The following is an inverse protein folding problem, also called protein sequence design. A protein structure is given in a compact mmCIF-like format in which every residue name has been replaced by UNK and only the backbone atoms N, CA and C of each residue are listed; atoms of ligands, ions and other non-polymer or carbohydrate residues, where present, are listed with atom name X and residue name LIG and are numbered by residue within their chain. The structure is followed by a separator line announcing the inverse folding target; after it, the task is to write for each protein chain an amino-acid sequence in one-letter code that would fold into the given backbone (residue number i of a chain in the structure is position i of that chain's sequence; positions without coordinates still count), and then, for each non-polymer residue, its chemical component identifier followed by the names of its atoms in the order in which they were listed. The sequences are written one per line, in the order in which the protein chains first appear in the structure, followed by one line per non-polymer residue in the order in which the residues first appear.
data_IF_022115577911
#
_entry.id   IF_022115577911
#
_cell.length_a   1.000
_cell.length_b   1.000
_cell.length_c   1.000
_cell.angle_alpha   90.00
_cell.angle_beta   90.00
_cell.angle_gamma   90.00
#
_symmetry.space_group_name_H-M   'P 1'
#
loop_
_entity.id
_entity.type
_entity.pdbx_description
1 polymer ?
#
# COMPACT_ATOMS: atom_id res chain seq x y z
N UNK A 1 -21.34 2.79 -15.89
CA UNK A 1 -22.21 2.12 -14.22
C UNK A 1 -21.49 2.10 -13.11
N UNK A 2 -21.24 3.55 -12.80
CA UNK A 2 -20.06 3.50 -11.07
C UNK A 2 -19.91 2.53 -10.12
N UNK A 3 -19.37 1.17 -10.53
CA UNK A 3 -19.32 0.43 -9.27
C UNK A 3 -19.67 1.00 -7.89
N UNK A 4 -20.13 0.46 -6.97
CA UNK A 4 -20.12 1.06 -5.29
C UNK A 4 -18.69 0.00 -4.84
N UNK A 5 -17.97 0.77 -4.38
CA UNK A 5 -16.69 0.37 -3.80
C UNK A 5 -17.46 0.01 -2.26
N UNK A 6 -18.03 -1.06 -1.81
CA UNK A 6 -18.56 -1.22 -0.70
C UNK A 6 -17.59 -1.09 0.51
N UNK A 7 -16.48 -0.35 0.74
CA UNK A 7 -15.65 -0.76 1.68
C UNK A 7 -16.46 -0.43 2.81
N UNK A 8 -16.09 -1.56 3.76
CA UNK A 8 -16.91 -1.58 5.22
C UNK A 8 -15.75 -2.11 6.14
N UNK A 9 -16.02 -1.43 7.40
CA UNK A 9 -15.31 -1.83 8.35
C UNK A 9 -16.31 -2.76 10.04
N UNK A 10 -15.48 -3.68 10.11
CA UNK A 10 -15.43 -4.35 11.23
C UNK A 10 -15.11 -4.13 12.60
N UNK A 11 -15.71 -4.17 13.48
CA UNK A 11 -15.36 -3.19 14.78
C UNK A 11 -15.70 -4.20 16.03
N UNK A 12 -14.53 -4.93 16.67
CA UNK A 12 -14.68 -5.89 17.89
C UNK A 12 -14.76 -5.06 19.25
N UNK A 13 -15.75 -4.03 19.55
CA UNK A 13 -16.55 -3.59 20.30
C UNK A 13 -15.47 -3.69 21.89
N UNK A 14 -15.51 -4.68 22.54
CA UNK A 14 -14.86 -5.08 23.03
C UNK A 14 -12.96 -5.53 23.47
N UNK A 15 -12.72 -5.06 22.39
CA UNK A 15 -11.19 -5.18 22.10
C UNK A 15 -10.76 -4.09 21.95
N UNK A 16 -11.76 -3.24 20.75
CA UNK A 16 -11.64 -1.77 20.17
C UNK A 16 -11.00 -1.84 18.71
N UNK A 17 -10.69 -3.56 18.17
CA UNK A 17 -9.85 -3.79 17.20
C UNK A 17 -10.91 -3.42 16.24
N UNK A 18 -10.14 -3.05 14.78
CA UNK A 18 -11.22 -2.37 13.41
C UNK A 18 -10.43 -3.10 12.45
N UNK A 19 -11.34 -3.81 12.10
CA UNK A 19 -10.38 -4.02 10.62
C UNK A 19 -11.24 -3.69 9.61
N UNK A 20 -11.00 -2.73 8.27
CA UNK A 20 -11.09 -2.30 7.26
C UNK A 20 -11.12 -3.24 6.03
N UNK A 21 -12.30 -2.99 5.65
CA UNK A 21 -12.24 -4.64 4.44
C UNK A 21 -12.73 -2.98 3.12
N UNK A 22 -11.30 -3.97 1.87
CA UNK A 22 -11.70 -3.02 0.81
C UNK A 22 -11.90 -4.41 -0.25
N UNK A 23 -13.19 -4.22 -0.75
CA UNK A 23 -13.21 -5.45 -1.69
C UNK A 23 -12.98 -5.06 -3.02
N UNK A 24 -12.14 -5.85 -3.79
CA UNK A 24 -11.34 -5.43 -4.80
C UNK A 24 -11.97 -5.98 -6.03
N UNK A 25 -12.56 -5.43 -7.32
CA UNK A 25 -13.44 -5.43 -8.74
C UNK A 25 -11.99 -6.22 -9.36
N UNK A 26 -12.71 -7.24 -9.88
CA UNK A 26 -11.88 -7.53 -10.91
C UNK A 26 -11.24 -6.89 -11.93
N UNK A 27 -11.92 -5.57 -12.37
CA UNK A 27 -11.59 -4.72 -13.36
C UNK A 27 -10.46 -4.22 -12.88
N UNK A 28 -10.36 -3.89 -11.64
CA UNK A 28 -9.35 -2.96 -11.14
C UNK A 28 -7.92 -3.10 -11.36
N UNK A 29 -7.47 -2.74 -12.75
CA UNK A 29 -6.21 -2.80 -13.20
C UNK A 29 -5.04 -3.00 -11.87
N UNK A 30 -4.79 -2.38 -11.05
CA UNK A 30 -4.05 -2.04 -10.20
C UNK A 30 -4.38 -3.25 -8.88
N UNK A 31 -4.94 -2.46 -8.33
CA UNK A 31 -5.27 -3.49 -7.08
C UNK A 31 -5.57 -5.22 -7.31
N UNK A 32 -6.09 -5.43 -8.26
CA UNK A 32 -6.29 -6.96 -9.06
C UNK A 32 -4.97 -7.62 -9.28
N UNK A 33 -4.50 -7.49 -9.53
CA UNK A 33 -3.05 -8.01 -10.11
C UNK A 33 -1.66 -7.85 -8.80
N UNK A 34 -2.06 -6.63 -7.63
CA UNK A 34 -1.38 -6.89 -6.86
C UNK A 34 -1.59 -8.28 -5.88
N UNK A 35 -2.84 -8.24 -5.53
CA UNK A 35 -3.18 -10.02 -5.36
C UNK A 35 -2.18 -11.11 -5.68
N UNK A 36 -1.77 -11.21 -6.81
CA UNK A 36 -0.77 -12.46 -6.96
C UNK A 36 0.72 -12.65 -6.64
N UNK A 37 0.77 -10.97 -6.31
CA UNK A 37 2.43 -10.66 -5.51
C UNK A 37 2.24 -10.56 -4.33
N UNK A 38 1.53 -10.97 -3.59
CA UNK A 38 1.39 -10.76 -1.90
C UNK A 38 1.85 -11.92 -1.47
N UNK A 39 2.91 -11.66 -0.55
CA UNK A 39 3.86 -12.25 -0.33
C UNK A 39 3.16 -13.40 1.36
N UNK A 40 3.99 -14.75 1.05
CA UNK A 40 3.27 -15.42 2.48
C UNK A 40 4.68 -15.36 3.26
N UNK A 41 4.04 -14.94 4.85
CA UNK A 41 4.73 -14.64 5.86
C UNK A 41 4.50 -15.13 7.06
N UNK A 42 5.60 -15.90 8.06
CA UNK A 42 5.04 -16.48 9.54
C UNK A 42 4.23 -15.45 10.11
N UNK A 43 3.11 -15.66 10.58
CA UNK A 43 2.35 -14.50 11.90
C UNK A 43 3.41 -15.26 13.55
N UNK A 44 4.15 -13.85 13.98
CA UNK A 44 5.05 -14.35 15.06
C UNK A 44 5.28 -15.06 15.54
N UNK A 45 4.55 -15.76 16.41
CA UNK A 45 5.01 -17.09 17.61
C UNK A 45 4.33 -18.24 16.96
N UNK A 46 2.95 -18.22 16.32
CA UNK A 46 2.40 -18.96 15.62
C UNK A 46 3.04 -19.92 14.35
N UNK A 47 2.37 -20.98 13.95
CA UNK A 47 2.62 -21.53 12.66
C UNK A 47 1.94 -21.55 11.52
N UNK A 48 1.48 -20.45 11.32
CA UNK A 48 0.20 -19.57 11.19
C UNK A 48 0.90 -18.47 10.12
N UNK A 49 0.55 -19.24 8.29
CA UNK A 49 1.65 -18.23 7.07
C UNK A 49 -0.35 -17.21 6.84
N UNK A 50 0.63 -16.17 6.66
CA UNK A 50 -1.01 -15.53 6.06
C UNK A 50 -0.10 -14.53 5.03
N UNK A 51 -0.92 -14.03 3.92
CA UNK A 51 -0.47 -13.16 3.23
C UNK A 51 -0.39 -11.87 3.62
N UNK A 52 0.75 -11.04 3.47
CA UNK A 52 0.73 -9.93 2.87
C UNK A 52 0.84 -8.87 1.63
N UNK A 53 0.38 -7.89 1.51
CA UNK A 53 0.60 -6.98 0.13
C UNK A 53 2.25 -6.71 0.32
N UNK A 54 2.82 -6.84 -1.39
CA UNK A 54 4.24 -6.42 -1.41
C UNK A 54 4.50 -5.54 -1.38
N UNK A 55 6.14 -4.90 -0.77
CA UNK A 55 6.80 -3.90 -0.80
C UNK A 55 6.36 -2.77 -1.66
N UNK A 56 6.20 -3.14 -2.57
CA UNK A 56 6.14 -2.16 -4.34
C UNK A 56 4.51 -1.55 -3.81
N UNK A 57 3.59 -2.62 -3.68
CA UNK A 57 2.18 -2.53 -3.59
C UNK A 57 1.69 -1.38 -2.26
N UNK A 58 2.60 -1.85 -1.21
CA UNK A 58 2.24 -1.10 0.15
C UNK A 58 2.75 1.06 -0.13
N UNK A 59 3.72 0.68 -0.84
CA UNK A 59 4.21 2.30 -0.98
C UNK A 59 3.29 2.87 -2.11
N UNK A 60 2.91 2.20 -2.70
CA UNK A 60 1.95 2.90 -3.87
C UNK A 60 0.41 2.98 -3.62
N UNK A 61 -0.04 2.03 -2.39
CA UNK A 61 -1.03 2.16 -1.34
C UNK A 61 -1.42 3.77 -0.99
N UNK A 62 -0.19 3.60 -0.09
CA UNK A 62 0.03 4.39 0.95
C UNK A 62 0.43 5.82 0.56
N UNK A 63 1.13 6.07 -0.73
CA UNK A 63 0.78 7.58 -1.74
C UNK A 63 -0.63 7.80 -2.04
N UNK A 64 -1.42 6.81 -2.78
CA UNK A 64 -2.48 6.74 -3.03
C UNK A 64 -3.21 7.55 -1.66
N UNK A 65 -3.29 7.10 -0.40
CA UNK A 65 -3.98 7.49 0.46
C UNK A 65 -3.60 9.08 1.31
N UNK A 66 -2.05 8.92 0.88
CA UNK A 66 -1.84 10.48 1.22
C UNK A 66 -2.12 11.74 0.47
N UNK A 67 -2.17 11.00 -1.40
CA UNK A 67 -2.84 12.21 -1.88
C UNK A 67 -4.51 12.20 -1.90
N UNK A 68 -5.06 11.49 -1.77
CA UNK A 68 -6.70 11.55 -1.77
C UNK A 68 -6.58 12.03 -0.15
N UNK A 69 -6.04 11.98 0.97
CA UNK A 69 -6.36 12.78 2.01
C UNK A 69 -5.99 14.06 2.44
N UNK A 70 -5.70 15.15 1.39
CA UNK A 70 -5.01 16.41 1.09
C UNK A 70 -3.57 16.52 1.68
N UNK A 71 -3.09 15.52 1.76
CA UNK A 71 -1.56 15.50 2.46
C UNK A 71 -1.90 15.80 3.87
N UNK A 72 -2.72 15.56 4.36
CA UNK A 72 -3.10 16.01 6.19
C UNK A 72 -2.51 14.55 6.73
N UNK A 73 -2.59 13.48 6.48
CA UNK A 73 -2.03 12.00 7.18
C UNK A 73 -0.55 12.03 6.98
N UNK A 74 0.24 12.70 7.28
CA UNK A 74 1.86 13.05 7.69
C UNK A 74 2.50 11.15 8.43
N UNK A 75 1.40 10.63 8.86
CA UNK A 75 1.54 9.42 8.85
C UNK A 75 1.88 8.63 7.76
N UNK A 76 0.89 8.76 6.77
CA UNK A 76 1.36 7.82 6.01
C UNK A 76 2.41 7.96 4.74
N UNK A 77 3.34 9.08 4.87
CA UNK A 77 4.56 9.71 4.14
C UNK A 77 5.33 8.84 4.93
N UNK A 78 5.43 8.91 6.45
CA UNK A 78 6.33 8.39 6.89
C UNK A 78 6.46 6.88 7.05
N UNK A 79 5.87 6.64 6.96
CA UNK A 79 5.60 4.61 6.57
C UNK A 79 6.29 4.80 5.76
N UNK A 80 5.89 5.26 4.61
CA UNK A 80 6.49 4.89 2.96
C UNK A 80 7.99 5.48 3.09
N UNK A 81 8.69 6.57 3.66
CA UNK A 81 10.32 6.46 3.98
C UNK A 81 10.81 5.14 4.33
N UNK A 82 9.89 4.95 5.30
CA UNK A 82 10.36 4.14 6.92
C UNK A 82 10.57 2.48 5.61
N UNK A 83 9.61 2.49 4.84
CA UNK A 83 9.36 1.21 4.05
C UNK A 83 10.37 1.35 3.09
N UNK A 84 10.78 2.20 2.41
CA UNK A 84 11.82 2.20 1.33
C UNK A 84 13.66 2.15 1.73
N UNK A 85 13.30 2.59 3.24
CA UNK A 85 14.89 2.80 3.31
C UNK A 85 15.35 1.63 4.10
N UNK A 86 14.37 0.85 4.33
CA UNK A 86 14.62 -0.35 5.22
C UNK A 86 14.39 -1.76 4.15
N UNK A 87 13.54 -1.53 3.26
CA UNK A 87 13.55 -2.43 1.85
C UNK A 87 14.47 -2.16 0.90
N UNK A 88 15.27 -0.67 0.27
CA UNK A 88 15.66 -0.46 -0.48
C UNK A 88 16.82 -1.41 -1.41
N UNK A 89 17.54 -2.22 -0.92
CA UNK A 89 17.93 -3.37 -2.00
C UNK A 89 17.12 -4.13 -2.38
N UNK A 90 16.05 -4.21 -2.56
CA UNK A 90 15.18 -5.67 -2.74
C UNK A 90 13.65 -4.48 -3.20
N UNK A 91 13.65 -3.24 -3.67
CA UNK A 91 12.58 -3.02 -4.17
C UNK A 91 12.61 -3.10 -5.81
N UNK A 92 12.04 -3.22 -6.12
CA UNK A 92 11.97 -2.89 -8.16
C UNK A 92 11.21 -1.42 -8.19
N UNK A 93 11.84 -0.79 -8.30
CA UNK A 93 11.87 0.68 -8.86
C UNK A 93 11.18 0.86 -9.88
N UNK A 94 11.36 -0.01 -10.77
CA UNK A 94 10.62 0.28 -12.75
C UNK A 94 9.78 0.04 -12.17
N UNK A 95 9.03 -0.92 -11.55
CA UNK A 95 7.53 -1.24 -10.81
C UNK A 95 7.00 -0.27 -10.50
N UNK A 96 7.50 0.68 -9.37
CA UNK A 96 7.10 1.78 -8.68
C UNK A 96 6.81 3.35 -9.51
N UNK A 97 7.99 3.47 -10.68
CA UNK A 97 7.53 3.97 -11.59
C UNK A 97 6.39 3.90 -12.59
N UNK A 98 5.95 2.57 -12.86
CA UNK A 98 5.27 2.49 -13.86
C UNK A 98 3.69 2.39 -13.48
N UNK A 99 3.25 1.90 -12.00
CA UNK A 99 2.50 2.43 -11.31
C UNK A 99 2.31 3.67 -10.53
N UNK A 100 2.97 4.48 -10.40
CA UNK A 100 2.95 5.81 -9.93
C UNK A 100 2.47 6.57 -11.32
N UNK A 101 2.83 6.28 -12.07
CA UNK A 101 2.84 7.05 -13.47
C UNK A 101 1.14 7.14 -13.48
N UNK A 102 0.71 5.41 -13.78
CA UNK A 102 -0.47 5.22 -13.88
C UNK A 102 -1.48 5.54 -12.76
N UNK A 103 -1.40 5.72 -11.58
CA UNK A 103 -2.23 5.97 -10.42
C UNK A 103 -1.70 7.35 -10.42
N UNK A 104 -1.29 8.36 -11.27
CA UNK A 104 -0.75 9.55 -11.39
C UNK A 104 -0.11 10.11 -9.67
N UNK A 105 0.51 9.32 -8.89
CA UNK A 105 1.03 9.63 -7.96
C UNK A 105 3.04 9.86 -8.45
N UNK A 106 3.20 10.29 -9.46
CA UNK A 106 4.83 10.26 -10.05
C UNK A 106 5.06 11.64 -8.90
N UNK A 107 4.46 12.52 -9.31
CA UNK A 107 5.26 13.76 -8.31
C UNK A 107 5.41 13.22 -6.67
N UNK A 108 4.24 12.59 -6.00
CA UNK A 108 4.65 12.29 -4.57
C UNK A 108 5.39 10.69 -4.38
N UNK A 109 6.04 10.35 -5.42
CA UNK A 109 6.92 8.51 -5.41
C UNK A 109 8.11 9.84 -5.62
N UNK A 110 8.45 10.35 -6.42
CA UNK A 110 9.94 11.59 -7.16
C UNK A 110 10.23 12.02 -5.29
N UNK A 111 9.22 12.69 -4.95
CA UNK A 111 9.38 13.35 -3.68
C UNK A 111 10.13 12.30 -2.59
N UNK A 112 9.25 11.02 -2.81
CA UNK A 112 9.91 10.62 -1.39
C UNK A 112 11.46 9.63 -1.86
N UNK A 113 11.61 9.97 -3.21
CA UNK A 113 12.92 9.15 -3.35
C UNK A 113 13.95 10.03 -3.37
N UNK A 114 13.87 11.44 -3.67
CA UNK A 114 14.63 12.37 -3.07
C UNK A 114 14.51 13.08 -1.34
N UNK A 115 13.81 12.52 -0.58
CA UNK A 115 13.87 12.51 0.52
C UNK A 115 14.29 11.47 1.22
N UNK A 116 14.47 10.39 0.61
CA UNK A 116 15.29 8.78 0.75
C UNK A 116 16.53 8.93 0.15
N UNK A 117 17.04 9.85 -0.37
CA UNK A 117 18.33 9.54 -1.61
C UNK A 117 18.38 8.22 -2.48
N UNK A 118 17.02 7.85 -2.53
CA UNK A 118 16.91 6.49 -3.97
C UNK A 118 16.65 7.04 -5.02
N UNK A 119 17.73 6.75 -5.64
CA UNK A 119 17.31 7.68 -7.28
C UNK A 119 17.80 9.41 -7.38
#
# INVERSE_FOLDING_TARGET
MSGRTNTFNVIHTTSVIKAEIYPIEQSNDFDFPAMSRRKQVQLFSTNQLIYIVSTEDIVLQKLRWYKIADNYYQKQWRDVLGVLKARRKILDFDYLRLWSNYLKLTPELEKVFDETNLA
#
